data_IF_100899990143
#
_entry.id   IF_100899990143
#
_cell.length_a   1.000
_cell.length_b   1.000
_cell.length_c   1.000
_cell.angle_alpha   90.00
_cell.angle_beta   90.00
_cell.angle_gamma   90.00
#
_symmetry.space_group_name_H-M   'P 1'
#
loop_
_entity.id
_entity.type
_entity.pdbx_description
1 polymer ?
#
# COMPACT_ATOMS: atom_id res chain seq x y z
N UNK A 1 -42.80 -4.29 -27.04
CA UNK A 1 -41.12 -5.15 -27.13
C UNK A 1 -40.35 -4.69 -27.15
N UNK A 2 -39.39 -4.39 -26.63
CA UNK A 2 -38.05 -4.06 -26.01
C UNK A 2 -36.97 -5.07 -25.88
N UNK A 3 -36.85 -5.81 -26.87
CA UNK A 3 -35.66 -6.56 -27.00
C UNK A 3 -34.03 -5.85 -26.06
N UNK A 4 -33.97 -5.64 -24.92
CA UNK A 4 -32.59 -5.55 -24.65
C UNK A 4 -31.48 -6.68 -25.22
N UNK A 5 -30.65 -5.77 -25.90
CA UNK A 5 -29.53 -6.15 -26.37
C UNK A 5 -28.79 -7.14 -25.36
N UNK A 6 -28.33 -7.97 -25.21
CA UNK A 6 -27.19 -8.36 -23.98
C UNK A 6 -25.64 -8.47 -24.90
N UNK A 7 -25.13 -7.41 -24.40
CA UNK A 7 -23.94 -6.95 -25.37
C UNK A 7 -22.98 -7.87 -24.27
N UNK A 8 -22.94 -9.25 -25.23
CA UNK A 8 -21.52 -10.11 -24.92
C UNK A 8 -20.66 -9.52 -24.86
N UNK A 9 -19.66 -8.80 -23.68
CA UNK A 9 -18.40 -8.12 -23.68
C UNK A 9 -18.05 -9.49 -23.55
N UNK A 10 -17.05 -10.34 -24.47
CA UNK A 10 -15.78 -11.03 -24.30
C UNK A 10 -15.06 -10.63 -23.43
N UNK A 11 -14.86 -11.46 -22.36
CA UNK A 11 -13.88 -10.99 -21.50
C UNK A 11 -12.32 -11.24 -22.04
N UNK A 12 -11.29 -10.06 -21.37
CA UNK A 12 -10.13 -9.82 -22.27
C UNK A 12 -8.63 -11.05 -21.46
N UNK A 13 -10.02 -11.61 -20.15
CA UNK A 13 -8.56 -13.00 -19.73
C UNK A 13 -8.01 -13.77 -20.73
N UNK A 14 -7.00 -14.23 -20.59
CA UNK A 14 -6.15 -14.59 -21.46
C UNK A 14 -6.10 -16.08 -21.39
N UNK A 15 -7.21 -16.92 -20.58
CA UNK A 15 -7.20 -18.11 -20.15
C UNK A 15 -8.92 -18.71 -20.49
N UNK A 16 -9.28 -19.92 -21.05
CA UNK A 16 -10.13 -20.66 -20.79
C UNK A 16 -11.07 -20.52 -19.60
N UNK A 17 -12.46 -20.27 -19.44
CA UNK A 17 -13.54 -20.19 -18.35
C UNK A 17 -13.50 -21.59 -18.11
N UNK A 18 -13.31 -21.66 -16.70
CA UNK A 18 -13.72 -22.58 -16.01
C UNK A 18 -15.00 -23.07 -15.55
N UNK A 19 -15.78 -24.03 -15.45
CA UNK A 19 -16.60 -24.33 -15.20
C UNK A 19 -17.56 -23.91 -13.65
N UNK A 20 -18.65 -23.15 -13.35
CA UNK A 20 -18.39 -22.44 -12.08
C UNK A 20 -17.93 -21.22 -11.52
N UNK A 21 -16.57 -21.43 -12.15
CA UNK A 21 -16.26 -20.10 -11.81
C UNK A 21 -16.55 -18.87 -13.06
N UNK A 22 -16.91 -17.79 -12.14
CA UNK A 22 -16.79 -16.41 -12.75
C UNK A 22 -15.98 -15.72 -13.22
N UNK A 23 -15.48 -14.99 -13.69
CA UNK A 23 -14.44 -14.16 -14.34
C UNK A 23 -14.54 -12.51 -13.58
N UNK A 24 -14.60 -11.38 -13.60
CA UNK A 24 -14.84 -10.69 -12.43
C UNK A 24 -13.55 -9.65 -13.07
N UNK A 25 -13.69 -8.69 -13.65
CA UNK A 25 -12.32 -7.67 -14.39
C UNK A 25 -12.75 -7.11 -12.90
N UNK A 26 -11.20 -6.68 -12.95
CA UNK A 26 -10.73 -5.51 -11.87
C UNK A 26 -11.40 -4.22 -12.00
N UNK A 27 -12.02 -3.04 -11.04
CA UNK A 27 -11.95 -1.98 -11.12
C UNK A 27 -11.86 -1.09 -9.88
N UNK A 28 -11.62 0.28 -9.81
CA UNK A 28 -11.35 1.46 -8.69
C UNK A 28 -11.47 2.18 -9.12
N UNK A 29 -12.14 3.07 -8.03
CA UNK A 29 -12.58 5.00 -8.71
C UNK A 29 -11.92 5.87 -7.46
N UNK A 30 -11.25 6.10 -7.71
CA UNK A 30 -10.59 7.03 -6.54
C UNK A 30 -11.53 7.94 -5.87
N UNK A 31 -12.54 8.90 -6.49
CA UNK A 31 -13.94 9.74 -6.17
C UNK A 31 -14.70 9.39 -5.57
N UNK A 32 -14.68 7.79 -5.63
CA UNK A 32 -15.93 7.09 -4.69
C UNK A 32 -15.34 6.38 -4.13
N UNK A 33 -14.53 5.49 -3.67
CA UNK A 33 -14.22 4.60 -2.86
C UNK A 33 -13.07 5.02 -1.93
N UNK A 34 -12.40 6.15 -1.83
CA UNK A 34 -11.40 6.86 -0.77
C UNK A 34 -12.55 7.57 0.59
N UNK A 35 -12.12 6.79 1.66
CA UNK A 35 -12.53 7.84 2.74
C UNK A 35 -11.54 7.49 4.12
N UNK A 36 -11.67 8.27 4.66
CA UNK A 36 -10.36 8.63 5.65
C UNK A 36 -10.91 7.42 7.03
N UNK A 37 -9.42 6.67 7.27
CA UNK A 37 -9.90 5.85 8.06
C UNK A 37 -10.19 6.95 9.51
N UNK A 38 -11.33 6.40 10.43
CA UNK A 38 -12.24 6.80 11.56
C UNK A 38 -10.51 6.67 12.48
N UNK A 39 -9.31 5.97 12.31
CA UNK A 39 -8.48 5.83 13.68
C UNK A 39 -7.44 6.65 13.37
N UNK A 40 -7.15 7.06 11.79
CA UNK A 40 -5.83 7.97 11.37
C UNK A 40 -5.33 7.92 10.57
N UNK A 41 -4.40 7.98 9.96
CA UNK A 41 -3.34 7.66 8.57
C UNK A 41 -1.95 7.07 9.35
N UNK A 42 -1.40 6.99 8.11
CA UNK A 42 0.10 6.39 8.12
C UNK A 42 1.34 7.22 7.06
N UNK A 43 2.26 7.12 7.91
CA UNK A 43 3.25 7.84 7.00
C UNK A 43 4.23 7.06 7.00
N UNK A 44 5.59 6.60 5.75
CA UNK A 44 6.50 5.31 5.60
C UNK A 44 7.85 6.46 5.47
N UNK A 45 9.06 5.79 6.15
CA UNK A 45 10.28 6.17 6.14
C UNK A 45 11.11 5.02 6.13
N UNK A 46 11.98 4.98 4.84
CA UNK A 46 12.96 4.32 4.60
C UNK A 46 14.23 4.33 5.42
N UNK A 47 14.59 3.82 6.53
CA UNK A 47 16.33 3.89 7.42
C UNK A 47 17.12 3.20 6.10
N UNK A 48 17.46 3.34 5.33
CA UNK A 48 18.45 2.69 4.43
C UNK A 48 20.07 2.34 4.77
N UNK A 49 20.58 2.91 6.19
CA UNK A 49 21.84 2.67 6.37
C UNK A 49 21.65 1.55 7.25
N UNK A 50 20.43 1.52 8.55
CA UNK A 50 19.79 0.35 9.46
C UNK A 50 19.10 -0.59 9.01
N UNK A 51 19.05 -0.58 7.44
CA UNK A 51 17.81 -1.59 6.96
C UNK A 51 16.67 -1.73 7.36
N UNK A 52 15.95 -1.04 7.91
CA UNK A 52 14.52 -0.84 8.60
C UNK A 52 13.72 0.09 7.63
N UNK A 53 12.77 -0.23 7.96
CA UNK A 53 11.70 0.33 7.50
C UNK A 53 10.48 1.10 9.13
N UNK A 54 10.75 1.98 8.79
CA UNK A 54 9.33 2.80 10.11
C UNK A 54 8.17 3.09 9.20
N UNK A 55 7.14 2.53 10.01
CA UNK A 55 6.00 3.76 9.75
C UNK A 55 4.79 4.38 11.05
N UNK A 56 4.78 5.55 10.78
CA UNK A 56 4.28 6.79 12.02
C UNK A 56 3.21 6.35 11.98
N UNK A 57 2.31 6.36 12.98
CA UNK A 57 0.65 6.40 12.85
C UNK A 57 0.51 7.97 13.80
N UNK A 58 -0.45 8.44 12.90
CA UNK A 58 -1.22 9.35 13.28
C UNK A 58 -2.51 9.62 13.77
N UNK A 59 -3.49 10.12 14.43
CA UNK A 59 -4.73 9.88 14.69
C UNK A 59 -5.15 11.61 13.63
N UNK A 60 -6.53 11.57 13.47
CA UNK A 60 -6.61 12.29 12.83
C UNK A 60 -6.61 13.61 13.03
N UNK A 61 -6.29 14.32 14.30
CA UNK A 61 -6.04 15.77 14.73
C UNK A 61 -4.81 15.87 14.20
N UNK A 62 -3.82 14.87 13.87
CA UNK A 62 -2.63 15.15 13.09
C UNK A 62 -1.87 14.70 14.13
N UNK A 63 -1.91 14.02 15.21
CA UNK A 63 -0.76 13.77 16.49
C UNK A 63 -0.81 12.60 15.93
N UNK A 64 0.87 12.64 16.30
CA UNK A 64 1.67 11.24 16.49
C UNK A 64 1.60 10.57 17.08
N UNK A 65 1.21 8.87 17.36
CA UNK A 65 0.78 8.64 18.59
C UNK A 65 2.16 7.13 18.37
N UNK A 66 2.47 6.95 17.70
CA UNK A 66 2.99 5.50 17.33
C UNK A 66 4.07 5.81 16.45
N UNK A 67 5.54 5.10 16.56
CA UNK A 67 6.08 4.81 15.57
C UNK A 67 6.60 3.50 15.71
N UNK A 68 6.26 2.38 14.47
CA UNK A 68 6.16 1.22 14.64
C UNK A 68 7.32 0.70 13.22
N UNK A 69 8.11 0.26 13.90
CA UNK A 69 9.62 -0.46 13.01
C UNK A 69 9.72 -1.84 12.73
N UNK A 70 10.85 -2.27 11.40
CA UNK A 70 11.39 -3.00 11.63
C UNK A 70 11.68 -3.22 10.10
N UNK A 71 12.25 -4.94 9.89
CA UNK A 71 13.22 -5.13 8.68
C UNK A 71 12.18 -5.61 7.63
N UNK A 72 11.40 -6.00 7.98
CA UNK A 72 9.60 -6.80 7.12
C UNK A 72 8.94 -5.93 6.95
N UNK A 73 8.21 -5.31 6.12
CA UNK A 73 6.40 -5.14 5.91
C UNK A 73 5.72 -6.08 6.71
N UNK A 74 5.73 -7.23 6.27
CA UNK A 74 4.86 -8.29 7.40
C UNK A 74 4.81 -8.30 8.70
N UNK A 75 6.03 -7.93 9.39
CA UNK A 75 6.00 -7.79 10.78
C UNK A 75 5.42 -6.40 11.40
N UNK A 76 5.59 -5.50 10.23
CA UNK A 76 4.89 -3.85 11.02
C UNK A 76 3.49 -4.23 10.93
N UNK A 77 2.88 -4.45 9.66
CA UNK A 77 1.22 -4.53 9.20
C UNK A 77 1.00 -5.14 9.86
N UNK A 78 1.28 -6.87 10.24
CA UNK A 78 0.79 -7.55 11.75
C UNK A 78 0.67 -6.89 12.85
N UNK A 79 1.18 -5.97 13.29
CA UNK A 79 1.83 -5.31 14.65
C UNK A 79 0.63 -4.34 14.17
N UNK A 80 0.48 -3.43 13.55
CA UNK A 80 -0.66 -2.93 13.07
C UNK A 80 -2.36 -2.57 13.44
N UNK A 81 -2.15 -4.24 12.74
CA UNK A 81 -3.22 -5.05 12.69
C UNK A 81 -4.14 -5.59 14.60
N UNK A 82 -3.20 -6.09 14.94
CA UNK A 82 -3.44 -6.66 16.20
C UNK A 82 -2.68 -5.61 17.02
N UNK A 83 -2.70 -4.50 17.07
CA UNK A 83 -2.94 -3.05 17.84
C UNK A 83 -4.23 -2.16 17.49
N UNK A 84 -5.03 -3.02 16.16
CA UNK A 84 -6.15 -2.09 16.04
C UNK A 84 -6.23 -0.98 15.25
N UNK A 85 -5.21 0.01 14.99
CA UNK A 85 -4.59 0.91 14.98
C UNK A 85 -5.12 1.25 13.65
N UNK A 86 -5.85 0.23 12.05
CA UNK A 86 -6.49 0.65 11.16
C UNK A 86 -7.22 -0.33 11.45
N UNK A 87 -8.41 0.14 10.93
CA UNK A 87 -10.61 -0.21 10.64
C UNK A 87 -10.82 -0.32 9.55
N UNK A 88 -9.94 -0.02 8.32
CA UNK A 88 -10.41 -0.10 6.92
C UNK A 88 -10.07 -1.43 6.03
N UNK A 89 -10.13 -2.22 5.63
CA UNK A 89 -9.54 -3.29 4.57
C UNK A 89 -9.36 -2.68 3.67
N UNK A 90 -9.69 -1.50 2.74
CA UNK A 90 -9.06 -0.94 1.76
C UNK A 90 -7.49 0.12 2.09
N UNK A 91 -7.70 0.23 3.04
CA UNK A 91 -6.34 1.24 3.53
C UNK A 91 -5.32 0.04 4.39
N UNK A 92 -6.23 -1.24 4.84
CA UNK A 92 -5.09 -2.34 5.18
C UNK A 92 -4.26 -3.06 4.23
N UNK A 93 -5.10 -3.02 2.84
CA UNK A 93 -4.71 -3.25 1.54
C UNK A 93 -3.49 -2.13 1.14
N UNK A 94 -3.73 -1.11 1.17
CA UNK A 94 -3.02 -0.16 0.30
C UNK A 94 -2.10 -0.16 1.17
N UNK A 95 -1.74 -0.05 2.89
CA UNK A 95 -0.85 0.17 3.95
C UNK A 95 0.35 -1.10 3.57
N UNK A 96 -0.37 -2.20 3.23
CA UNK A 96 0.61 -3.30 2.65
C UNK A 96 1.00 -3.31 1.70
N UNK A 97 0.94 -2.46 0.49
CA UNK A 97 1.38 -2.57 -1.07
C UNK A 97 2.29 -1.37 -0.16
N UNK A 98 2.61 -0.34 0.26
CA UNK A 98 3.44 0.92 0.54
C UNK A 98 4.17 0.16 1.48
N UNK A 99 3.74 -0.82 2.65
CA UNK A 99 4.70 -1.15 3.28
C UNK A 99 6.04 -2.33 2.24
N UNK A 100 5.50 -3.16 1.48
CA UNK A 100 6.64 -3.89 1.22
C UNK A 100 6.78 -3.03 -0.04
N UNK A 101 6.77 -2.19 -0.73
CA UNK A 101 7.43 -1.29 -1.42
C UNK A 101 8.07 -0.97 -0.67
N UNK A 102 8.40 0.13 0.32
CA UNK A 102 9.62 0.25 1.12
C UNK A 102 10.65 -0.48 1.74
N UNK A 103 10.06 -1.77 1.62
CA UNK A 103 11.27 -3.32 2.08
C UNK A 103 11.69 -3.21 0.92
N UNK A 104 11.63 -3.01 -0.51
CA UNK A 104 11.86 -3.25 -1.53
C UNK A 104 12.90 -2.60 -1.93
N UNK A 105 12.29 -1.04 -1.71
CA UNK A 105 13.45 0.23 -1.85
C UNK A 105 14.80 -0.01 -0.38
N UNK A 106 14.67 -0.39 0.67
CA UNK A 106 15.63 -0.23 1.42
C UNK A 106 16.47 -1.28 1.08
N UNK A 107 16.20 -2.75 0.75
CA UNK A 107 16.78 -4.19 0.63
C UNK A 107 17.93 -3.64 -0.68
N UNK A 108 17.14 -2.85 -1.67
CA UNK A 108 17.92 -2.59 -2.93
C UNK A 108 18.30 -1.33 -3.31
N UNK A 109 18.45 -0.57 -2.25
CA UNK A 109 19.06 0.93 -2.23
C UNK A 109 18.03 2.04 -3.21
N UNK A 110 17.01 1.54 -3.60
CA UNK A 110 16.47 2.26 -4.23
C UNK A 110 15.45 3.84 -4.00
N UNK A 111 15.73 4.74 -4.06
CA UNK A 111 14.42 5.90 -3.95
C UNK A 111 13.09 5.19 -3.38
N UNK A 112 12.35 5.94 -2.22
CA UNK A 112 11.25 5.36 -2.44
C UNK A 112 10.36 6.80 -2.01
N UNK A 113 9.62 6.98 -2.76
CA UNK A 113 8.07 7.86 -2.39
C UNK A 113 7.12 7.25 -2.46
N UNK A 114 6.12 7.38 -0.70
CA UNK A 114 5.01 7.19 -0.73
C UNK A 114 3.94 7.58 -1.69
N UNK A 115 2.92 6.91 -2.29
CA UNK A 115 2.34 6.84 -3.10
C UNK A 115 2.72 6.99 -4.89
N UNK A 116 3.63 6.99 -4.64
CA UNK A 116 4.75 7.16 -6.26
C UNK A 116 4.69 5.88 -7.04
N UNK A 117 4.82 5.57 -7.59
CA UNK A 117 5.88 3.89 -8.30
C UNK A 117 6.85 3.79 -7.95
N UNK A 118 7.64 2.73 -7.38
CA UNK A 118 9.10 2.33 -7.28
C UNK A 118 9.79 1.96 -8.35
N UNK A 119 10.49 2.91 -8.81
CA UNK A 119 11.49 3.26 -9.74
C UNK A 119 12.86 2.57 -9.10
N UNK A 120 12.88 1.40 -10.46
CA UNK A 120 13.95 0.15 -10.13
C UNK A 120 15.16 0.33 -10.64
N UNK A 121 15.31 2.36 -11.60
CA UNK A 121 16.55 2.66 -12.04
C UNK A 121 16.94 3.66 -10.93
N UNK A 122 16.10 4.35 -10.46
CA UNK A 122 16.90 5.32 -9.45
C UNK A 122 17.03 5.17 -7.76
N UNK A 123 18.23 5.49 -7.83
CA UNK A 123 18.93 4.88 -6.63
C UNK A 123 18.76 5.74 -5.50
N UNK A 124 18.62 5.09 -3.87
CA UNK A 124 18.68 6.24 -3.33
C UNK A 124 20.15 7.60 -3.12
N UNK A 125 19.96 8.74 -2.55
CA UNK A 125 20.57 9.37 -2.83
C UNK A 125 21.44 9.72 -0.97
N UNK A 126 22.23 10.68 -1.23
CA UNK A 126 23.28 10.60 0.12
C UNK A 126 21.92 11.51 0.67
N UNK A 127 21.60 12.24 0.70
CA UNK A 127 19.99 13.04 1.19
C UNK A 127 19.38 12.63 1.95
N UNK A 128 18.75 11.39 1.40
CA UNK A 128 17.92 10.86 1.86
C UNK A 128 18.39 9.75 3.13
N UNK A 129 19.91 9.32 2.76
CA UNK A 129 20.37 8.86 3.85
C UNK A 129 20.35 9.81 5.34
N UNK A 130 20.71 10.78 5.66
CA UNK A 130 20.73 12.08 6.01
C UNK A 130 19.39 12.51 6.45
N UNK A 131 18.47 12.50 5.45
CA UNK A 131 17.37 12.66 6.30
C UNK A 131 16.47 12.13 7.12
N UNK A 132 16.71 10.68 7.02
CA UNK A 132 15.89 10.00 7.34
C UNK A 132 16.33 9.24 8.97
N UNK A 133 16.70 10.42 9.62
CA UNK A 133 17.31 9.99 11.41
C UNK A 133 16.39 9.90 12.11
N UNK A 134 16.74 9.46 13.31
CA UNK A 134 15.41 9.25 14.03
C UNK A 134 15.28 10.79 14.94
#
# INVERSE_FOLDING_TARGET
MFRQRKTNQKSDWPYPEREGVKIIKAEYDDGKEWVQDPVGYFTIKPFYKEKKIACRFYTNDHKRKYLIYGDRARDIYNTIVRMGLISRFEHAAYLGKELMKAEIAVKNNLHFNQDEDLNLKKKTTKKDYEYYRL
#
